data_IF_771305556484
#
_entry.id   IF_771305556484
#
_cell.length_a   1.000
_cell.length_b   1.000
_cell.length_c   1.000
_cell.angle_alpha   90.00
_cell.angle_beta   90.00
_cell.angle_gamma   90.00
#
_symmetry.space_group_name_H-M   'P 1'
#
loop_
_entity.id
_entity.type
_entity.pdbx_description
1 polymer ?
#
# COMPACT_ATOMS: atom_id res chain seq x y z
N UNK A 1 -9.51 1.38 8.69
CA UNK A 1 -10.83 1.80 8.14
C UNK A 1 -12.27 1.10 9.18
N UNK A 2 -12.80 1.68 9.41
CA UNK A 2 -14.29 0.88 9.89
C UNK A 2 -15.27 1.40 9.19
N UNK A 3 -15.51 -0.03 8.91
CA UNK A 3 -16.88 -0.64 7.29
C UNK A 3 -18.06 0.99 7.56
N UNK A 4 -18.76 1.36 8.28
CA UNK A 4 -19.43 2.45 8.75
C UNK A 4 -19.06 3.94 8.19
N UNK A 5 -17.61 4.09 7.81
CA UNK A 5 -17.33 5.28 7.46
C UNK A 5 -17.23 4.94 5.95
N UNK A 6 -17.20 4.23 4.92
CA UNK A 6 -17.37 3.68 3.57
C UNK A 6 -17.59 4.43 3.13
N UNK A 7 -18.89 4.98 3.08
CA UNK A 7 -19.52 6.23 2.44
C UNK A 7 -18.88 7.31 2.69
N UNK A 8 -18.31 8.14 3.81
CA UNK A 8 -17.41 8.96 3.75
C UNK A 8 -16.09 9.15 3.33
N UNK A 9 -15.43 8.00 3.24
CA UNK A 9 -14.40 7.79 2.26
C UNK A 9 -14.74 7.55 0.23
N UNK A 10 -15.73 7.27 0.07
CA UNK A 10 -16.35 7.44 -1.01
C UNK A 10 -16.12 8.55 -1.93
N UNK A 11 -16.97 9.82 -1.20
CA UNK A 11 -16.91 10.93 -1.24
C UNK A 11 -15.32 11.94 -1.25
N UNK A 12 -14.82 11.25 -0.21
CA UNK A 12 -12.95 12.16 -0.37
C UNK A 12 -12.83 11.44 -1.56
N UNK A 13 -12.49 10.30 -1.80
CA UNK A 13 -11.82 8.99 -2.81
C UNK A 13 -12.04 9.63 -4.10
N UNK A 14 -13.44 9.92 -4.33
CA UNK A 14 -14.29 10.51 -5.54
C UNK A 14 -13.68 11.94 -6.16
N UNK A 15 -12.90 12.77 -5.31
CA UNK A 15 -12.06 13.79 -5.53
C UNK A 15 -10.52 13.87 -5.65
N UNK A 16 -10.04 12.36 -4.93
CA UNK A 16 -8.64 12.07 -4.89
C UNK A 16 -7.78 11.80 -6.13
N UNK A 17 -6.89 12.77 -6.06
CA UNK A 17 -5.86 12.45 -7.72
C UNK A 17 -4.64 11.67 -7.00
N UNK A 18 -4.76 11.10 -6.01
CA UNK A 18 -3.32 9.97 -4.81
C UNK A 18 -4.32 9.62 -3.98
N UNK A 19 -3.68 8.04 -4.31
CA UNK A 19 -3.79 7.07 -2.82
C UNK A 19 -3.14 6.71 -2.51
N UNK A 20 -2.86 7.26 -1.25
CA UNK A 20 -1.99 6.52 0.19
C UNK A 20 -3.12 4.84 0.51
N UNK A 21 -2.37 3.64 0.23
CA UNK A 21 -2.83 2.85 0.52
C UNK A 21 -2.21 1.89 1.81
N UNK A 22 -2.58 2.08 2.76
CA UNK A 22 -1.38 1.67 4.25
C UNK A 22 -1.78 -0.29 4.78
N UNK A 23 -0.53 -0.77 4.75
CA UNK A 23 -0.76 -2.29 4.78
C UNK A 23 -0.15 -2.42 5.73
N UNK A 24 -0.76 -3.43 7.06
CA UNK A 24 0.03 -4.09 8.06
C UNK A 24 1.43 -5.01 7.96
N UNK A 25 2.64 -4.63 7.96
CA UNK A 25 3.31 -5.77 8.23
C UNK A 25 3.65 -6.98 9.02
N UNK A 26 2.31 -6.81 10.23
CA UNK A 26 1.90 -7.24 11.32
C UNK A 26 1.49 -8.77 10.86
N UNK A 27 0.88 -9.07 12.21
CA UNK A 27 0.21 -10.74 11.58
C UNK A 27 -1.15 -10.30 11.23
N UNK A 28 -1.88 -9.06 11.16
CA UNK A 28 -3.01 -8.44 10.50
C UNK A 28 -3.27 -8.27 8.74
N UNK A 29 -1.77 -8.46 8.39
CA UNK A 29 -1.57 -8.81 6.69
C UNK A 29 -2.95 -9.21 6.38
N UNK A 30 -3.06 -10.57 6.11
CA UNK A 30 -3.66 -11.59 5.98
C UNK A 30 -4.83 -11.07 5.86
N UNK A 31 -5.54 -10.58 6.98
CA UNK A 31 -7.72 -10.16 7.44
C UNK A 31 -7.12 -9.07 6.50
N UNK A 32 -6.48 -7.74 6.22
CA UNK A 32 -6.27 -7.08 5.44
C UNK A 32 -6.24 -6.96 4.05
N UNK A 33 -5.53 -8.41 3.52
CA UNK A 33 -6.26 -8.61 2.30
C UNK A 33 -6.88 -9.45 1.63
N UNK A 34 -7.91 -10.18 2.94
CA UNK A 34 -8.51 -11.27 2.82
C UNK A 34 -9.73 -11.11 1.32
N UNK A 35 -9.76 -12.08 0.33
CA UNK A 35 -10.97 -12.38 -0.36
C UNK A 35 -12.10 -12.52 0.53
N UNK A 36 -12.88 -11.74 0.47
CA UNK A 36 -14.79 -11.86 0.86
C UNK A 36 -15.53 -12.71 -0.48
N UNK A 37 -15.85 -13.56 0.57
CA UNK A 37 -16.95 -14.21 0.10
C UNK A 37 -18.17 -14.47 0.87
N UNK A 38 -19.40 -14.08 0.61
CA UNK A 38 -20.29 -13.72 0.87
C UNK A 38 -21.15 -15.19 0.92
N UNK A 39 -21.06 -16.30 0.19
CA UNK A 39 -21.76 -17.62 0.32
C UNK A 39 -20.87 -18.00 1.70
N UNK A 40 -19.60 -17.83 1.33
CA UNK A 40 -19.13 -18.81 2.95
C UNK A 40 -19.26 -17.80 4.17
N UNK A 41 -19.74 -16.75 4.12
CA UNK A 41 -19.53 -15.98 5.37
C UNK A 41 -18.27 -14.75 5.69
N UNK A 42 -16.99 -15.00 4.96
CA UNK A 42 -16.12 -14.40 4.29
C UNK A 42 -15.72 -13.08 4.17
N UNK A 43 -15.72 -12.16 5.45
CA UNK A 43 -15.68 -10.77 4.91
C UNK A 43 -14.27 -10.38 4.40
N UNK A 44 -14.38 -9.23 3.61
CA UNK A 44 -13.84 -9.32 2.59
C UNK A 44 -12.77 -7.81 3.18
N UNK A 45 -11.54 -8.34 3.73
CA UNK A 45 -10.46 -7.48 3.44
C UNK A 45 -10.41 -5.78 3.21
N UNK A 46 -10.24 -5.16 4.38
CA UNK A 46 -10.28 -3.73 4.32
C UNK A 46 -9.66 -3.23 3.02
N UNK A 47 -8.21 -3.49 3.09
CA UNK A 47 -7.02 -2.80 2.24
C UNK A 47 -7.61 -3.65 0.77
N UNK A 48 -8.22 -4.60 0.43
CA UNK A 48 -8.20 -4.53 -0.35
C UNK A 48 -9.85 -4.29 -0.90
N UNK A 49 -10.67 -3.71 0.08
CA UNK A 49 -12.17 -3.12 -0.54
C UNK A 49 -11.71 -2.01 -1.02
N UNK A 50 -10.50 -1.21 -0.02
CA UNK A 50 -9.90 -0.13 -0.35
C UNK A 50 -9.35 0.19 -1.85
N UNK A 51 -8.71 -0.63 -2.05
CA UNK A 51 -7.74 -0.52 -3.15
C UNK A 51 -9.10 -0.93 -4.86
N UNK A 52 -9.92 -1.55 -4.49
CA UNK A 52 -10.58 -1.69 -5.66
C UNK A 52 -11.23 -0.92 -5.70
N UNK A 53 -11.86 0.62 -4.46
CA UNK A 53 -12.88 1.55 -4.62
C UNK A 53 -11.98 2.58 -5.38
N UNK A 54 -10.71 2.75 -4.83
CA UNK A 54 -9.54 3.38 -5.48
C UNK A 54 -9.65 3.58 -7.11
N UNK A 55 -9.02 2.49 -7.79
CA UNK A 55 -9.84 1.77 -9.24
C UNK A 55 -10.84 2.39 -9.32
N UNK A 56 -11.99 2.24 -8.94
CA UNK A 56 -13.18 2.24 -9.58
C UNK A 56 -13.63 4.00 -9.79
N UNK A 57 -12.90 4.59 -8.30
CA UNK A 57 -13.62 6.12 -8.38
C UNK A 57 -12.52 6.90 -9.26
N UNK A 58 -11.55 6.09 -10.09
CA UNK A 58 -10.42 6.75 -11.09
C UNK A 58 -9.65 7.51 -10.59
N UNK A 59 -9.08 7.22 -9.27
CA UNK A 59 -7.46 7.72 -8.62
C UNK A 59 -6.59 7.43 -9.19
N UNK A 60 -5.70 8.31 -10.14
CA UNK A 60 -4.78 7.83 -11.03
C UNK A 60 -3.08 7.74 -10.28
N UNK A 61 -3.06 8.28 -9.15
CA UNK A 61 -1.39 7.38 -8.21
C UNK A 61 -2.11 6.78 -7.42
N UNK A 62 -1.49 5.76 -7.33
CA UNK A 62 -1.38 4.97 -5.76
C UNK A 62 0.05 4.88 -5.40
N UNK A 63 0.23 5.05 -4.26
CA UNK A 63 1.58 4.61 -2.98
C UNK A 63 1.06 3.45 -2.46
N UNK A 64 1.85 2.29 -1.98
CA UNK A 64 1.86 1.44 -1.07
C UNK A 64 2.27 1.81 0.13
N UNK A 65 2.03 1.99 1.30
CA UNK A 65 2.34 2.16 2.59
C UNK A 65 2.66 0.49 3.37
N UNK A 66 3.67 -0.04 3.60
CA UNK A 66 3.90 -1.02 4.05
C UNK A 66 4.10 -0.71 5.75
N UNK A 67 3.28 -0.36 6.61
CA UNK A 67 3.38 0.21 7.71
C UNK A 67 3.70 -1.13 9.14
N UNK A 68 4.23 -0.44 9.99
CA UNK A 68 4.14 -0.98 10.93
C UNK A 68 5.70 -2.55 11.23
N UNK A 69 6.70 -1.56 10.48
CA UNK A 69 7.91 -2.43 9.87
C UNK A 69 8.72 -2.86 11.50
N UNK A 70 8.74 -2.07 12.18
CA UNK A 70 9.10 -2.50 13.60
C UNK A 70 8.60 -3.29 14.42
N UNK A 71 7.29 -3.71 14.19
CA UNK A 71 6.74 -4.30 15.07
C UNK A 71 5.81 -6.13 14.26
N UNK A 72 6.64 -6.32 13.03
CA UNK A 72 6.74 -7.42 12.61
C UNK A 72 6.87 -8.71 13.64
N UNK A 73 5.91 -9.79 14.21
CA UNK A 73 6.15 -11.26 14.87
C UNK A 73 7.60 -11.63 14.52
N UNK A 74 8.07 -11.90 14.03
CA UNK A 74 9.67 -12.60 13.01
C UNK A 74 10.61 -11.89 13.81
N UNK A 75 10.07 -10.30 13.86
CA UNK A 75 11.80 -9.15 14.26
C UNK A 75 11.18 -8.65 13.21
N UNK A 76 11.26 -7.10 14.05
CA UNK A 76 11.46 -5.61 13.41
C UNK A 76 12.39 -5.59 11.77
N UNK A 77 11.89 -4.84 11.07
CA UNK A 77 12.86 -4.40 9.86
C UNK A 77 12.94 -5.36 9.12
N UNK A 78 12.50 -6.72 8.84
CA UNK A 78 13.42 -7.72 8.02
C UNK A 78 12.42 -7.65 6.53
N UNK A 79 13.86 -7.81 5.69
CA UNK A 79 13.61 -7.47 4.32
C UNK A 79 12.71 -8.75 3.56
N UNK A 80 12.45 -9.87 3.83
CA UNK A 80 12.03 -10.88 3.88
C UNK A 80 10.42 -10.55 3.74
N UNK A 81 10.34 -9.88 4.63
CA UNK A 81 8.66 -10.15 5.68
C UNK A 81 8.04 -8.91 4.33
N UNK A 82 8.62 -7.64 4.19
CA UNK A 82 8.54 -6.44 3.28
C UNK A 82 8.57 -7.21 1.83
N UNK A 83 8.99 -8.06 1.75
CA UNK A 83 8.95 -8.21 -0.39
C UNK A 83 7.64 -9.45 -0.04
N UNK A 84 7.31 -10.37 0.52
CA UNK A 84 6.54 -11.08 0.73
C UNK A 84 5.17 -10.12 0.65
N UNK A 85 5.31 -9.08 1.57
CA UNK A 85 3.97 -8.19 1.23
C UNK A 85 3.82 -6.99 0.31
N UNK A 86 4.95 -6.97 -0.51
CA UNK A 86 5.16 -6.02 -1.62
C UNK A 86 4.60 -6.94 -2.64
N UNK A 87 5.25 -8.54 -2.89
CA UNK A 87 4.70 -8.97 -3.94
C UNK A 87 3.11 -9.67 -4.09
N UNK A 88 2.81 -9.93 -3.14
CA UNK A 88 1.20 -10.01 -2.80
C UNK A 88 0.45 -9.21 -2.65
N UNK A 89 0.69 -7.41 -1.95
CA UNK A 89 -0.11 -6.81 -2.57
C UNK A 89 0.03 -6.30 -4.44
N UNK A 90 1.19 -6.35 -4.51
CA UNK A 90 0.72 -6.22 -6.43
C UNK A 90 0.38 -7.09 -6.88
N UNK A 91 -0.02 -8.53 -6.56
CA UNK A 91 -0.75 -9.84 -7.33
C UNK A 91 -1.72 -9.32 -6.78
N UNK A 92 -2.63 -8.57 -5.86
CA UNK A 92 -3.81 -8.41 -4.96
C UNK A 92 -4.18 -7.04 -5.91
N UNK A 93 -3.39 -6.05 -6.35
CA UNK A 93 -3.54 -4.72 -7.04
C UNK A 93 -4.24 -5.41 -8.44
N UNK A 94 -3.63 -6.12 -8.42
CA UNK A 94 -3.82 -6.54 -10.29
C UNK A 94 -5.43 -7.42 -10.62
N UNK A 95 -5.46 -8.29 -9.25
CA UNK A 95 -6.45 -9.10 -9.02
C UNK A 95 -7.75 -8.01 -8.76
N UNK A 96 -7.63 -6.88 -8.22
CA UNK A 96 -8.40 -6.12 -7.93
C UNK A 96 -9.02 -5.55 -8.77
N UNK A 97 -8.53 -5.01 -10.15
CA UNK A 97 -8.40 -4.43 -11.47
C UNK A 97 -7.27 -3.30 -11.93
N UNK A 98 -6.82 -3.25 -11.16
CA UNK A 98 -5.07 -2.00 -11.54
C UNK A 98 -4.91 -2.70 -12.34
N UNK A 99 -4.53 -2.23 -14.06
CA UNK A 99 -3.08 -2.93 -15.04
C UNK A 99 -1.81 -2.70 -14.08
N UNK A 100 -1.62 -4.28 -15.09
CA UNK A 100 -0.13 -4.43 -14.56
C UNK A 100 0.85 -3.83 -14.95
N UNK A 101 0.98 -2.86 -15.54
CA UNK A 101 2.20 -1.91 -16.12
C UNK A 101 2.05 -0.92 -15.35
N UNK A 102 0.53 -0.45 -14.58
CA UNK A 102 0.55 0.85 -14.16
C UNK A 102 1.55 0.27 -12.44
N UNK A 103 0.93 -1.07 -11.91
CA UNK A 103 1.33 -1.01 -10.58
C UNK A 103 2.87 -1.60 -10.33
N UNK A 104 3.47 -2.42 -11.48
CA UNK A 104 4.71 -2.55 -11.63
C UNK A 104 5.73 -0.84 -12.09
N UNK A 105 4.98 -0.31 -12.36
CA UNK A 105 6.22 1.05 -13.36
C UNK A 105 5.73 2.25 -12.47
N UNK A 106 4.67 2.15 -11.64
CA UNK A 106 4.23 3.86 -11.52
C UNK A 106 3.47 3.52 -9.84
N UNK A 107 3.47 2.44 -8.70
CA UNK A 107 3.28 2.20 -7.49
C UNK A 107 4.46 1.76 -6.90
N UNK A 108 4.94 3.31 -6.05
CA UNK A 108 5.92 2.75 -5.34
C UNK A 108 5.59 1.77 -3.80
N UNK A 109 5.89 0.93 -3.93
CA UNK A 109 5.64 0.38 -2.17
C UNK A 109 6.97 0.66 -1.58
N UNK A 110 6.86 1.10 0.08
CA UNK A 110 7.80 1.44 0.75
C UNK A 110 7.20 0.94 2.16
N UNK A 111 8.37 0.44 2.21
CA UNK A 111 8.21 -0.08 4.12
C UNK A 111 8.72 1.29 4.93
N UNK A 112 7.86 1.23 5.58
CA UNK A 112 7.38 2.55 7.10
C UNK A 112 7.24 1.98 8.38
N UNK A 113 7.70 2.64 8.80
CA UNK A 113 7.20 2.70 10.75
C UNK A 113 6.87 4.10 10.27
N UNK A 114 5.26 4.16 10.92
CA UNK A 114 4.57 5.18 11.20
C UNK A 114 4.86 5.49 12.75
N UNK A 115 5.19 4.74 13.54
CA UNK A 115 5.76 4.95 14.90
C UNK A 115 6.86 5.54 15.41
N UNK A 116 7.54 5.32 14.77
CA UNK A 116 9.34 5.25 14.55
C UNK A 116 9.68 6.32 13.55
N UNK A 117 8.71 6.95 12.71
CA UNK A 117 9.42 7.67 11.80
C UNK A 117 10.06 7.26 10.61
N UNK A 118 10.16 5.74 10.60
CA UNK A 118 10.96 5.57 9.42
C UNK A 118 10.34 5.58 7.98
N UNK A 119 11.12 6.27 7.15
CA UNK A 119 10.70 6.58 5.71
C UNK A 119 9.76 7.56 5.50
N UNK A 120 9.02 8.44 6.70
CA UNK A 120 7.86 8.78 6.33
C UNK A 120 8.68 10.59 5.90
N UNK A 121 9.36 11.19 6.22
CA UNK A 121 10.25 12.31 6.04
C UNK A 121 11.66 12.01 5.75
N UNK A 122 12.21 11.22 5.85
CA UNK A 122 14.06 10.57 6.13
C UNK A 122 14.10 9.11 5.90
N UNK A 123 14.72 8.85 5.36
CA UNK A 123 15.42 7.53 5.43
C UNK A 123 15.52 7.16 6.43
N UNK A 124 15.27 6.33 6.72
CA UNK A 124 15.45 4.70 7.63
C UNK A 124 17.19 4.40 8.13
N UNK A 125 17.13 4.70 9.31
CA UNK A 125 18.85 3.77 9.39
C UNK A 125 18.42 2.27 9.55
N UNK A 126 17.40 1.89 10.40
CA UNK A 126 16.92 0.61 10.16
C UNK A 126 16.21 0.17 9.17
N UNK A 127 16.59 0.00 7.86
CA UNK A 127 16.19 -0.52 6.95
C UNK A 127 16.79 -0.22 6.04
N UNK A 128 18.43 -0.31 5.75
CA UNK A 128 19.08 -0.29 5.04
C UNK A 128 19.43 -0.79 3.76
N UNK A 129 18.58 -1.93 3.58
CA UNK A 129 18.62 -2.53 2.67
C UNK A 129 17.17 -1.89 1.88
N UNK A 130 16.75 -1.24 2.27
CA UNK A 130 15.65 -0.59 0.98
C UNK A 130 16.26 0.79 0.89
N UNK A 131 16.17 0.64 -0.79
CA UNK A 131 17.30 1.61 -1.70
C UNK A 131 16.36 2.57 -2.20
N UNK A 132 15.02 2.47 -2.30
CA UNK A 132 13.95 3.18 -2.76
C UNK A 132 13.56 2.69 -4.10
N UNK A 133 12.43 2.78 -4.95
CA UNK A 133 11.79 2.61 -6.08
C UNK A 133 11.58 3.29 -6.98
N UNK A 134 12.64 3.29 -7.79
CA UNK A 134 12.35 4.19 -9.38
C UNK A 134 10.91 4.20 -9.97
N UNK A 135 9.97 5.16 -10.35
CA UNK A 135 8.75 4.75 -10.56
C UNK A 135 8.77 5.86 -11.69
N UNK A 136 7.66 5.45 -12.56
CA UNK A 136 7.16 6.73 -13.67
C UNK A 136 6.00 7.63 -12.88
N UNK A 137 6.17 8.82 -13.00
CA UNK A 137 5.19 9.63 -12.73
C UNK A 137 4.14 9.62 -13.90
N UNK A 138 3.04 10.26 -13.23
CA UNK A 138 2.25 10.72 -14.36
C UNK A 138 2.31 11.28 -15.72
N UNK A 139 3.45 12.04 -15.74
CA UNK A 139 4.15 12.96 -16.68
C UNK A 139 5.34 12.58 -17.53
N UNK A 140 5.22 11.16 -17.11
CA UNK A 140 6.15 10.25 -17.62
C UNK A 140 7.90 10.27 -17.16
N UNK A 141 7.80 10.97 -16.06
CA UNK A 141 9.61 11.19 -15.84
C UNK A 141 9.48 9.86 -14.65
N UNK A 142 11.40 10.07 -14.88
CA UNK A 142 11.69 8.95 -13.73
C UNK A 142 11.88 9.59 -12.76
N UNK A 143 11.53 9.59 -11.51
CA UNK A 143 11.31 9.69 -9.67
C UNK A 143 11.72 8.52 -9.11
N UNK A 144 12.63 8.36 -8.61
CA UNK A 144 13.39 7.55 -7.14
C UNK A 144 12.65 8.02 -6.11
N UNK A 145 11.64 6.86 -5.34
CA UNK A 145 11.12 7.44 -4.50
C UNK A 145 12.00 6.52 -3.03
N UNK A 146 12.30 7.51 -2.15
CA UNK A 146 12.71 6.44 -0.76
C UNK A 146 11.83 6.69 0.34
N UNK A 147 11.24 7.89 0.26
CA UNK A 147 10.32 7.92 1.52
C UNK A 147 8.68 8.41 1.22
N UNK A 148 8.34 8.54 1.73
CA UNK A 148 6.42 8.52 2.09
C UNK A 148 6.77 10.22 1.25
N UNK A 149 6.92 10.80 1.72
CA UNK A 149 7.61 12.50 1.01
C UNK A 149 8.02 12.60 -0.42
N UNK A 150 8.78 11.92 -0.58
CA UNK A 150 8.89 11.30 -1.94
C UNK A 150 8.02 11.61 -2.87
N UNK A 151 6.84 10.10 -2.43
CA UNK A 151 6.09 9.88 -3.69
C UNK A 151 4.70 10.73 -3.33
N UNK A 152 4.40 12.06 -2.57
CA UNK A 152 3.34 12.54 -2.59
C UNK A 152 3.60 14.20 -3.34
#
# INVERSE_FOLDING_TARGET
>A
GNRDFIKNMISGAAQADVGLLMVPADGNFTTAIQKGDHKAGEIQGQTRQHARLLNLLGVKQLVVGVNKMDSDPAGPYKKERYDEIANEMRSMLVRTGWKKDFVTGNVPVIPISGWQGDNLLKKSTNMSWYTGQEVTSQSGKKVKVHTLLDAL
#
